data_IF_012177973904
#
_entry.id   IF_012177973904
#
_cell.length_a   1.000
_cell.length_b   1.000
_cell.length_c   1.000
_cell.angle_alpha   90.00
_cell.angle_beta   90.00
_cell.angle_gamma   90.00
#
_symmetry.space_group_name_H-M   'P 1'
#
loop_
_entity.id
_entity.type
_entity.pdbx_description
1 polymer ?
#
# COMPACT_ATOMS: atom_id res chain seq x y z
N UNK A 1 26.01 11.25 15.74
CA UNK A 1 25.30 12.67 16.74
C UNK A 1 25.98 12.99 17.94
N UNK A 2 26.88 13.79 18.58
CA UNK A 2 27.65 13.84 19.44
C UNK A 2 26.66 14.93 20.38
N UNK A 3 26.59 14.14 21.80
CA UNK A 3 26.05 14.87 23.08
C UNK A 3 27.17 14.64 24.59
N UNK A 4 27.27 15.43 24.84
CA UNK A 4 28.46 15.75 26.57
C UNK A 4 27.13 15.91 27.33
N UNK A 5 27.26 15.41 28.63
CA UNK A 5 26.14 15.79 29.97
C UNK A 5 27.24 15.86 31.23
N UNK A 6 27.07 16.67 31.49
CA UNK A 6 28.13 17.44 33.08
C UNK A 6 27.34 17.39 33.89
N UNK A 7 27.46 16.26 35.30
CA UNK A 7 26.29 16.43 36.31
C UNK A 7 26.26 18.00 37.09
N UNK A 8 26.30 18.51 37.09
CA UNK A 8 25.85 19.66 37.68
C UNK A 8 25.42 19.26 39.55
N UNK A 9 26.24 18.83 40.58
CA UNK A 9 25.72 18.58 41.64
C UNK A 9 26.73 19.47 42.62
N UNK A 10 25.66 20.59 43.59
CA UNK A 10 26.38 21.46 44.54
C UNK A 10 27.34 21.08 45.56
N UNK A 11 28.70 21.38 44.80
CA UNK A 11 30.27 21.79 45.57
C UNK A 11 30.77 19.69 46.00
N UNK A 12 32.10 19.46 45.10
CA UNK A 12 32.77 18.75 45.49
C UNK A 12 32.81 17.15 45.15
N UNK A 13 32.48 16.94 43.42
CA UNK A 13 33.21 16.24 42.75
C UNK A 13 33.13 16.59 41.55
N UNK A 14 34.22 16.69 40.72
CA UNK A 14 34.46 16.82 39.57
C UNK A 14 34.14 15.57 38.99
N UNK A 15 33.05 15.23 38.43
CA UNK A 15 32.30 13.89 37.89
C UNK A 15 32.98 14.24 36.23
N UNK A 16 33.43 13.24 35.80
CA UNK A 16 33.82 13.12 34.37
C UNK A 16 32.76 13.30 33.53
N UNK A 17 33.01 14.06 32.11
CA UNK A 17 31.48 14.41 31.63
C UNK A 17 31.24 12.59 30.72
N UNK A 18 29.64 12.36 30.92
CA UNK A 18 29.83 10.99 30.25
C UNK A 18 29.28 11.45 28.55
N UNK A 19 30.17 11.14 27.86
CA UNK A 19 30.15 11.37 26.19
C UNK A 19 29.11 9.98 26.05
N UNK A 20 28.28 10.55 24.86
CA UNK A 20 27.62 9.23 23.89
C UNK A 20 27.51 9.75 22.78
N UNK A 21 28.08 8.92 21.90
CA UNK A 21 28.11 8.98 20.28
C UNK A 21 27.10 8.05 19.47
N UNK A 22 26.47 8.25 18.85
CA UNK A 22 26.22 7.26 17.83
C UNK A 22 26.18 7.77 16.32
N UNK A 23 26.56 7.23 15.83
CA UNK A 23 27.26 7.02 14.67
C UNK A 23 25.29 6.97 14.03
N UNK A 24 25.05 7.95 12.78
CA UNK A 24 23.58 7.65 11.54
C UNK A 24 24.50 7.54 10.44
N UNK A 25 23.78 5.85 9.81
CA UNK A 25 24.18 6.33 8.30
C UNK A 25 22.94 7.08 7.53
N UNK A 26 23.74 7.99 7.07
CA UNK A 26 22.59 9.15 6.24
C UNK A 26 22.18 8.33 4.87
N UNK A 27 21.76 7.67 4.44
CA UNK A 27 21.27 7.61 2.91
C UNK A 27 19.75 8.43 2.53
N UNK A 28 20.71 8.93 0.84
CA UNK A 28 19.82 9.30 0.38
C UNK A 28 18.01 8.91 0.31
N UNK A 29 17.33 9.74 0.33
CA UNK A 29 16.12 8.71 -0.32
C UNK A 29 16.17 8.92 -1.80
N UNK A 30 15.38 7.54 -1.98
CA UNK A 30 15.24 6.89 -3.46
C UNK A 30 14.56 8.47 -4.44
N UNK A 31 15.08 8.68 -5.40
CA UNK A 31 14.45 9.87 -6.15
C UNK A 31 13.18 9.46 -7.00
N UNK A 32 12.40 10.18 -6.45
CA UNK A 32 10.47 9.94 -7.26
C UNK A 32 10.53 10.21 -8.90
N UNK A 33 10.51 8.88 -9.52
CA UNK A 33 10.08 9.09 -11.00
C UNK A 33 9.54 10.92 -11.26
N UNK A 34 10.20 11.38 -12.56
CA UNK A 34 9.65 12.60 -13.19
C UNK A 34 8.49 12.42 -13.38
N UNK A 35 8.08 11.00 -13.82
CA UNK A 35 6.58 10.65 -14.40
C UNK A 35 5.80 9.48 -13.37
N UNK A 36 4.68 9.84 -13.18
CA UNK A 36 3.68 9.03 -12.27
C UNK A 36 4.12 7.73 -13.20
N UNK A 37 3.68 6.65 -12.34
CA UNK A 37 3.52 5.18 -12.96
C UNK A 37 1.95 5.02 -12.90
N UNK A 38 2.00 4.70 -14.32
CA UNK A 38 0.48 4.21 -15.27
C UNK A 38 0.13 2.39 -15.17
N UNK A 39 -0.71 2.06 -14.44
CA UNK A 39 -1.17 0.70 -14.37
C UNK A 39 -2.69 0.91 -14.34
N UNK A 40 -2.97 -0.95 -15.68
CA UNK A 40 -4.06 -1.06 -15.91
C UNK A 40 -4.62 -2.17 -15.96
N UNK A 41 -5.83 -2.59 -15.14
CA UNK A 41 -6.49 -3.55 -15.10
C UNK A 41 -8.01 -3.59 -16.04
N UNK A 42 -7.96 -4.97 -16.64
CA UNK A 42 -8.68 -5.04 -17.41
C UNK A 42 -9.87 -6.16 -16.38
N UNK A 43 -11.16 -6.18 -16.55
CA UNK A 43 -11.87 -7.28 -15.81
C UNK A 43 -12.94 -7.53 -16.51
N UNK A 44 -12.33 -9.08 -17.52
CA UNK A 44 -13.29 -10.07 -17.93
C UNK A 44 -13.86 -10.23 -17.02
N UNK A 45 -15.50 -11.05 -17.50
CA UNK A 45 -16.01 -11.10 -18.55
C UNK A 45 -16.81 -9.56 -18.68
N UNK A 46 -16.49 -8.33 -17.62
CA UNK A 46 -16.63 -7.08 -18.19
C UNK A 46 -15.86 -5.98 -19.35
N UNK A 47 -16.22 -5.01 -19.64
CA UNK A 47 -15.83 -4.05 -20.48
C UNK A 47 -15.23 -3.12 -19.81
N UNK A 48 -15.32 -2.89 -18.18
CA UNK A 48 -14.73 -2.28 -17.36
C UNK A 48 -13.01 -2.59 -17.16
N UNK A 49 -12.71 -1.31 -17.86
CA UNK A 49 -11.25 -0.92 -17.56
C UNK A 49 -11.02 0.24 -16.32
N UNK A 50 -10.13 -0.28 -15.80
CA UNK A 50 -9.37 0.93 -14.55
C UNK A 50 -8.30 0.83 -14.41
N UNK A 51 -7.91 2.21 -15.17
CA UNK A 51 -5.93 2.61 -14.57
C UNK A 51 -6.09 3.67 -13.66
N UNK A 52 -4.83 3.19 -13.13
CA UNK A 52 -4.33 4.30 -11.95
C UNK A 52 -2.76 4.98 -12.32
N UNK A 53 -2.91 6.33 -11.99
CA UNK A 53 -1.85 7.00 -12.09
C UNK A 53 -1.39 7.47 -10.39
N UNK A 54 0.24 6.84 -10.08
CA UNK A 54 0.11 6.87 -8.76
C UNK A 54 1.39 7.28 -8.96
N UNK A 55 2.32 7.56 -7.60
CA UNK A 55 3.75 7.76 -7.29
C UNK A 55 4.23 6.59 -6.89
N UNK A 56 5.17 5.56 -7.06
CA UNK A 56 6.04 4.60 -7.19
C UNK A 56 6.66 4.71 -5.47
N UNK A 57 7.21 5.72 -5.26
CA UNK A 57 7.75 5.62 -3.83
C UNK A 57 6.58 6.64 -2.94
N UNK A 58 6.81 5.89 -1.83
CA UNK A 58 5.73 6.66 -0.76
C UNK A 58 6.71 6.90 0.62
N UNK A 59 7.61 8.39 0.53
CA UNK A 59 7.82 9.13 1.60
C UNK A 59 7.35 9.04 3.33
N UNK A 60 7.96 8.97 4.19
CA UNK A 60 7.65 8.63 5.36
C UNK A 60 7.79 10.24 6.00
N UNK A 61 8.10 11.71 5.28
CA UNK A 61 7.95 12.90 5.91
C UNK A 61 7.05 13.63 5.44
N UNK A 62 5.67 13.26 6.10
CA UNK A 62 4.68 13.63 5.74
C UNK A 62 3.80 14.08 5.37
N UNK A 63 4.25 13.76 3.66
CA UNK A 63 3.51 13.58 2.07
C UNK A 63 2.22 12.96 1.90
N UNK A 64 1.20 13.49 1.89
CA UNK A 64 0.16 12.69 1.36
C UNK A 64 0.26 12.16 0.16
N UNK A 65 0.47 10.98 -0.64
CA UNK A 65 0.84 10.96 -2.13
C UNK A 65 -0.46 10.09 -2.55
N UNK A 66 -0.98 11.23 -4.08
CA UNK A 66 -2.26 11.21 -4.17
C UNK A 66 -2.41 9.82 -5.44
N UNK A 67 -3.23 9.38 -5.49
CA UNK A 67 -4.05 8.68 -7.11
C UNK A 67 -4.83 8.98 -7.84
N UNK A 68 -4.74 9.08 -9.14
CA UNK A 68 -5.54 9.16 -10.00
C UNK A 68 -6.25 7.95 -10.44
N UNK A 69 -7.40 7.99 -10.07
CA UNK A 69 -8.02 6.68 -11.34
C UNK A 69 -9.13 7.26 -12.00
N UNK A 70 -9.16 6.33 -12.87
CA UNK A 70 -9.91 6.33 -13.95
C UNK A 70 -10.74 5.03 -14.72
N UNK A 71 -11.71 4.68 -14.38
CA UNK A 71 -12.78 3.74 -14.84
C UNK A 71 -13.81 3.70 -15.91
N UNK A 72 -13.10 3.32 -17.07
CA UNK A 72 -13.86 3.14 -18.58
C UNK A 72 -14.77 1.75 -19.07
N UNK A 73 -15.99 1.76 -19.61
CA UNK A 73 -16.19 0.76 -20.39
C UNK A 73 -17.35 0.42 -18.84
N UNK A 74 -17.78 1.28 -18.56
CA UNK A 74 -19.25 1.15 -17.80
C UNK A 74 -20.48 1.60 -18.38
N UNK A 75 -20.46 1.82 -19.90
CA UNK A 75 -21.69 1.62 -20.44
C UNK A 75 -21.81 0.89 -21.52
N UNK A 76 -23.22 -0.01 -21.50
CA UNK A 76 -23.24 -0.46 -22.63
C UNK A 76 -25.16 -0.63 -23.01
N UNK A 77 -24.90 0.29 -24.67
CA UNK A 77 -26.32 0.41 -24.74
C UNK A 77 -26.95 -1.20 -25.71
N UNK A 78 -28.24 -1.62 -25.24
CA UNK A 78 -29.10 -2.42 -26.17
C UNK A 78 -29.66 -2.08 -26.44
N UNK A 79 -29.84 -1.61 -28.07
CA UNK A 79 -30.41 -1.29 -29.35
C UNK A 79 -31.58 -2.10 -29.16
N UNK A 80 -32.05 -2.75 -29.22
CA UNK A 80 -33.34 -4.13 -29.31
C UNK A 80 -34.08 -3.77 -27.95
N UNK A 81 -33.65 -3.23 -27.38
CA UNK A 81 -34.76 -2.67 -26.32
C UNK A 81 -34.52 -1.33 -25.96
N UNK A 82 -33.68 -0.61 -26.30
CA UNK A 82 -33.58 0.99 -26.09
C UNK A 82 -33.41 0.94 -24.61
N UNK A 83 -32.63 0.34 -24.03
CA UNK A 83 -31.75 -0.01 -22.63
C UNK A 83 -30.58 0.65 -22.57
N UNK A 84 -29.80 1.23 -21.92
CA UNK A 84 -28.47 1.52 -21.35
C UNK A 84 -28.46 0.18 -19.86
N UNK A 85 -27.54 -0.39 -19.87
CA UNK A 85 -27.04 -0.50 -19.01
C UNK A 85 -25.76 -0.22 -18.15
N UNK A 86 -25.49 0.30 -17.37
CA UNK A 86 -24.03 0.72 -16.70
C UNK A 86 -23.91 0.58 -15.54
N UNK A 87 -22.48 0.26 -15.08
CA UNK A 87 -21.73 -0.27 -13.76
C UNK A 87 -21.70 1.53 -13.00
N UNK A 88 -22.69 1.15 -11.75
CA UNK A 88 -22.57 2.42 -10.72
C UNK A 88 -21.28 1.84 -9.90
N UNK A 89 -20.29 3.01 -9.53
CA UNK A 89 -19.12 2.93 -8.97
C UNK A 89 -20.26 3.18 -7.40
N UNK A 90 -20.29 2.56 -6.39
CA UNK A 90 -20.76 2.52 -4.78
C UNK A 90 -20.01 2.61 -3.90
N UNK A 91 -18.59 1.99 -3.81
CA UNK A 91 -17.90 2.11 -2.84
C UNK A 91 -16.11 2.19 -3.31
N UNK A 92 -15.32 2.74 -2.87
CA UNK A 92 -14.30 2.65 -2.53
C UNK A 92 -13.11 2.48 -1.09
N UNK A 93 -12.55 1.57 -1.68
CA UNK A 93 -11.38 1.32 -0.18
C UNK A 93 -10.36 1.21 -0.36
N UNK A 94 -9.19 1.67 0.18
CA UNK A 94 -7.99 1.90 -0.23
C UNK A 94 -7.35 1.48 1.51
N UNK A 95 -6.26 0.51 0.88
CA UNK A 95 -5.24 -0.40 2.41
C UNK A 95 -4.07 -0.13 1.58
N UNK A 96 -2.88 0.18 2.11
CA UNK A 96 -1.24 0.46 2.25
C UNK A 96 -1.02 -0.78 3.31
N UNK A 97 -1.11 -2.07 2.38
CA UNK A 97 -0.33 -3.09 3.84
C UNK A 97 0.99 -3.59 3.91
N UNK A 98 1.47 -3.17 4.97
CA UNK A 98 2.99 -3.86 4.98
C UNK A 98 3.28 -5.52 4.87
N UNK A 99 3.75 -6.13 4.11
CA UNK A 99 4.08 -7.53 4.64
C UNK A 99 5.64 -7.91 4.79
N UNK A 100 5.41 -8.66 5.96
CA UNK A 100 7.08 -9.28 6.54
C UNK A 100 6.75 -10.67 6.49
N UNK A 101 7.68 -11.38 5.77
CA UNK A 101 8.89 -12.37 5.78
C UNK A 101 9.39 -12.87 6.48
N UNK A 102 9.34 -13.55 7.38
CA UNK A 102 10.39 -14.03 7.87
C UNK A 102 11.11 -15.45 7.75
N UNK A 103 12.22 -16.04 7.81
CA UNK A 103 12.76 -17.13 8.17
C UNK A 103 13.13 -17.73 9.14
N UNK A 104 12.54 -18.35 10.53
CA UNK A 104 13.21 -19.10 11.36
C UNK A 104 14.06 -19.91 11.36
N UNK A 105 15.57 -19.88 11.15
CA UNK A 105 16.51 -21.42 10.60
C UNK A 105 16.24 -21.93 12.07
N UNK A 106 16.07 -23.73 11.22
CA UNK A 106 16.06 -24.90 12.14
C UNK A 106 17.50 -24.49 13.12
N UNK A 107 17.24 -24.75 14.61
CA UNK A 107 18.56 -24.55 15.29
C UNK A 107 19.51 -26.10 15.31
N UNK A 108 20.44 -26.05 15.23
CA UNK A 108 21.64 -26.98 14.90
C UNK A 108 20.96 -28.40 15.84
N UNK A 109 20.48 -28.65 16.91
CA UNK A 109 19.89 -29.45 17.10
C UNK A 109 18.58 -30.36 16.83
N UNK A 110 17.55 -29.13 15.83
CA UNK A 110 16.29 -29.59 15.80
C UNK A 110 16.50 -29.00 13.93
N UNK A 111 18.09 -29.72 13.07
CA UNK A 111 18.15 -29.07 11.82
C UNK A 111 17.60 -30.90 11.28
N UNK A 112 17.10 -30.73 10.54
CA UNK A 112 16.65 -31.61 9.94
C UNK A 112 17.64 -32.68 8.63
N UNK A 113 17.38 -33.83 9.49
CA UNK A 113 18.45 -34.79 9.52
C UNK A 113 18.24 -35.35 7.50
N UNK A 114 19.05 -34.11 6.31
CA UNK A 114 18.78 -34.72 4.69
C UNK A 114 19.26 -36.20 4.24
N UNK A 115 18.68 -37.36 4.79
CA UNK A 115 18.98 -38.38 4.28
C UNK A 115 18.17 -38.81 3.23
N UNK A 116 17.83 -38.03 1.91
CA UNK A 116 17.43 -38.46 0.87
C UNK A 116 18.08 -38.06 -0.22
N UNK A 117 19.17 -38.82 -1.07
CA UNK A 117 20.27 -38.51 -2.54
C UNK A 117 19.41 -38.00 -3.25
N UNK A 118 20.12 -36.87 -3.87
CA UNK A 118 19.67 -36.70 -4.99
C UNK A 118 18.83 -34.87 -5.30
N UNK A 119 18.93 -34.45 -4.09
CA UNK A 119 18.51 -33.10 -4.58
C UNK A 119 19.52 -32.20 -3.98
N UNK A 120 19.93 -31.25 -4.87
CA UNK A 120 20.74 -30.05 -4.98
C UNK A 120 20.90 -29.16 -3.51
N UNK A 121 21.67 -28.55 -2.98
CA UNK A 121 22.24 -28.17 -1.70
C UNK A 121 21.32 -27.27 -1.26
N UNK A 122 20.32 -28.29 0.19
CA UNK A 122 19.23 -27.95 0.70
C UNK A 122 19.67 -26.63 1.75
N UNK A 123 19.47 -25.57 0.78
CA UNK A 123 18.66 -24.07 1.87
C UNK A 123 18.02 -24.54 2.82
N UNK A 124 18.96 -23.84 4.11
CA UNK A 124 18.29 -24.34 5.71
C UNK A 124 16.95 -23.68 5.39
N UNK A 125 16.41 -24.60 4.92
CA UNK A 125 14.59 -25.04 5.62
C UNK A 125 14.30 -24.55 6.65
N UNK A 126 14.74 -22.88 7.38
CA UNK A 126 14.21 -22.20 8.50
C UNK A 126 12.19 -21.97 8.19
N UNK A 127 11.85 -22.57 9.20
CA UNK A 127 10.04 -22.17 9.23
C UNK A 127 10.15 -20.88 8.80
N UNK A 128 8.86 -20.89 7.77
CA UNK A 128 8.88 -19.30 7.11
C UNK A 128 7.62 -18.80 7.85
N UNK A 129 7.29 -17.29 8.34
CA UNK A 129 6.58 -17.21 8.85
C UNK A 129 6.18 -15.62 7.90
N UNK A 130 5.00 -15.42 7.70
CA UNK A 130 4.65 -14.10 6.73
C UNK A 130 3.47 -13.53 7.71
N UNK A 131 3.49 -12.35 8.22
CA UNK A 131 2.58 -11.49 8.91
C UNK A 131 2.37 -9.91 8.00
N UNK A 132 1.14 -9.54 7.62
CA UNK A 132 0.60 -8.31 7.03
C UNK A 132 -0.08 -7.52 8.04
N UNK A 133 0.56 -6.13 7.73
CA UNK A 133 0.07 -5.02 8.72
C UNK A 133 -0.82 -4.59 8.09
N UNK A 134 -1.65 -3.23 8.29
CA UNK A 134 -2.66 -1.94 7.68
C UNK A 134 -1.63 -1.07 8.37
N UNK A 135 -1.06 -0.63 7.38
CA UNK A 135 -0.70 1.19 7.43
C UNK A 135 -1.44 2.01 7.64
N UNK A 136 -2.41 1.96 6.62
CA UNK A 136 -3.55 2.94 6.19
C UNK A 136 -4.47 2.52 5.82
N UNK A 137 -5.53 3.16 5.88
CA UNK A 137 -6.64 3.02 5.04
C UNK A 137 -7.86 4.18 5.40
N UNK A 138 -9.18 3.94 4.12
CA UNK A 138 -10.07 4.75 4.02
C UNK A 138 -10.62 4.17 3.35
N UNK A 139 -12.06 4.27 3.91
CA UNK A 139 -13.22 4.19 2.78
C UNK A 139 -14.25 4.82 2.30
N UNK A 140 -14.86 5.26 0.90
CA UNK A 140 -14.98 6.38 0.35
C UNK A 140 -16.31 5.91 -0.33
N UNK A 141 -17.65 6.89 -0.10
CA UNK A 141 -18.90 6.28 -0.79
C UNK A 141 -18.95 7.48 -1.95
N UNK A 142 -18.67 8.73 -2.24
CA UNK A 142 -18.68 9.18 -3.24
C UNK A 142 -17.49 10.45 -3.47
N UNK A 143 -17.33 10.96 -4.04
CA UNK A 143 -16.33 12.15 -4.34
C UNK A 143 -15.81 11.95 -5.97
N UNK A 144 -16.09 10.91 -6.58
CA UNK A 144 -16.23 10.47 -7.89
C UNK A 144 -16.94 11.43 -8.79
N UNK A 145 -16.58 11.73 -10.31
CA UNK A 145 -17.31 12.11 -11.01
C UNK A 145 -17.42 11.00 -12.20
N UNK A 146 -19.11 11.04 -12.25
CA UNK A 146 -19.71 10.10 -13.55
C UNK A 146 -20.31 10.69 -14.55
N UNK A 147 -19.64 10.24 -15.79
CA UNK A 147 -20.41 10.37 -17.18
C UNK A 147 -20.63 9.54 -17.84
N UNK A 148 -22.05 8.77 -17.51
CA UNK A 148 -22.83 7.41 -18.25
C UNK A 148 -23.95 8.05 -19.31
N UNK A 149 -23.39 9.04 -20.09
CA UNK A 149 -24.25 9.75 -20.73
C UNK A 149 -23.41 9.41 -22.29
N UNK A 150 -21.85 9.61 -22.30
CA UNK A 150 -20.74 9.21 -23.40
C UNK A 150 -21.32 7.51 -23.32
N UNK A 151 -21.01 6.88 -25.00
CA UNK A 151 -20.83 6.00 -25.48
C UNK A 151 -20.26 4.83 -24.81
N UNK A 152 -19.41 5.06 -24.16
CA UNK A 152 -18.24 4.41 -23.16
C UNK A 152 -17.92 4.61 -21.69
N UNK A 153 -19.35 5.40 -20.86
CA UNK A 153 -19.64 5.62 -19.84
C UNK A 153 -18.34 5.42 -19.19
N UNK A 154 -17.69 6.91 -18.04
CA UNK A 154 -16.28 6.10 -17.51
C UNK A 154 -16.70 7.26 -16.21
N UNK A 155 -15.68 7.01 -15.04
CA UNK A 155 -15.97 7.58 -13.95
C UNK A 155 -14.11 7.85 -13.83
N UNK A 156 -14.31 9.10 -13.22
CA UNK A 156 -13.22 9.61 -12.59
C UNK A 156 -12.95 9.92 -10.58
N UNK A 157 -11.63 9.48 -10.37
CA UNK A 157 -11.72 9.82 -9.00
C UNK A 157 -10.09 10.19 -8.76
N UNK A 158 -10.06 10.93 -7.91
CA UNK A 158 -8.42 11.14 -7.12
C UNK A 158 -8.54 11.15 -5.50
N UNK A 159 -7.43 10.54 -5.03
CA UNK A 159 -7.42 10.07 -3.49
C UNK A 159 -6.37 10.24 -3.15
N UNK A 160 -6.10 10.56 -2.30
CA UNK A 160 -5.13 10.62 -0.80
C UNK A 160 -5.02 9.40 -0.12
N UNK A 161 -3.53 9.18 -0.23
CA UNK A 161 -3.04 7.83 0.54
C UNK A 161 -1.86 7.82 1.09
N UNK A 162 -1.29 7.10 2.36
CA UNK A 162 -0.20 7.16 3.31
C UNK A 162 -0.50 6.91 4.60
N UNK A 163 0.75 6.57 5.07
CA UNK A 163 1.19 6.04 6.58
C UNK A 163 -0.31 6.86 7.27
N UNK A 164 -0.77 6.13 8.25
CA UNK A 164 -2.01 6.35 9.59
C UNK A 164 -1.02 7.48 9.98
N UNK A 165 -1.55 8.53 10.65
CA UNK A 165 -0.43 9.36 11.74
C UNK A 165 -0.43 8.56 13.00
N UNK A 166 -0.99 7.72 13.53
CA UNK A 166 -1.01 7.21 14.78
C UNK A 166 0.86 6.00 14.82
N UNK A 167 0.92 5.73 13.24
CA UNK A 167 1.80 4.84 13.06
C UNK A 167 3.04 6.13 12.55
N UNK A 168 2.96 7.23 12.28
CA UNK A 168 4.38 8.17 12.03
C UNK A 168 4.69 8.62 13.41
N UNK A 169 3.44 8.95 14.88
CA UNK A 169 3.43 9.00 15.93
C UNK A 169 4.11 8.49 16.68
N UNK A 170 3.73 7.02 16.25
CA UNK A 170 4.19 5.99 17.69
C UNK A 170 5.91 5.78 17.25
N UNK A 171 6.09 5.76 18.62
CA UNK A 171 7.30 4.74 19.41
C UNK A 171 7.65 5.71 20.87
N UNK A 172 7.64 5.31 21.65
CA UNK A 172 8.30 5.63 23.17
C UNK A 172 9.43 5.66 23.16
N UNK A 173 10.01 5.14 21.56
CA UNK A 173 12.02 5.06 21.84
C UNK A 173 12.03 5.61 20.64
N UNK A 174 10.85 6.86 19.44
CA UNK A 174 11.37 7.67 18.60
C UNK A 174 11.47 6.95 17.31
N UNK A 175 11.27 5.52 17.18
CA UNK A 175 11.30 4.86 15.77
C UNK A 175 9.40 4.50 15.42
N UNK A 176 9.46 5.02 13.72
CA UNK A 176 8.43 5.08 13.43
C UNK A 176 7.74 3.32 13.68
N UNK A 177 6.83 3.75 13.30
CA UNK A 177 5.65 2.25 13.61
C UNK A 177 5.25 1.72 11.94
N UNK A 178 6.39 1.14 11.44
CA UNK A 178 6.44 0.85 9.86
C UNK A 178 8.08 0.31 9.56
N UNK A 179 8.24 -0.21 8.70
CA UNK A 179 9.73 -0.69 8.38
C UNK A 179 9.82 0.22 6.52
N UNK A 180 10.75 -0.06 6.23
CA UNK A 180 10.71 0.32 4.61
C UNK A 180 10.80 -0.61 4.19
N UNK A 181 10.97 -0.90 2.51
CA UNK A 181 10.77 -2.28 1.77
C UNK A 181 12.67 -2.33 1.70
N UNK A 182 12.59 -3.89 2.29
CA UNK A 182 14.27 -4.37 2.60
C UNK A 182 13.97 -5.71 2.15
N UNK A 183 15.32 -6.79 2.40
CA UNK A 183 15.52 -7.95 1.86
C UNK A 183 16.60 -8.34 2.38
N UNK A 184 16.93 -8.99 3.67
CA UNK A 184 17.99 -9.33 4.41
C UNK A 184 18.50 -10.66 3.68
N UNK A 185 19.96 -10.96 4.11
CA UNK A 185 20.78 -12.05 3.87
C UNK A 185 19.76 -13.74 4.53
N UNK A 186 19.25 -13.45 5.74
CA UNK A 186 18.37 -14.00 7.10
C UNK A 186 17.62 -14.25 6.04
N UNK A 187 16.89 -14.13 4.85
CA UNK A 187 15.43 -14.39 4.35
C UNK A 187 14.64 -13.72 5.02
N UNK A 188 15.11 -12.81 5.50
CA UNK A 188 13.27 -11.99 5.88
C UNK A 188 13.23 -10.67 4.79
N UNK A 189 12.25 -10.46 4.58
CA UNK A 189 12.12 -9.56 3.86
C UNK A 189 10.41 -8.34 4.65
N UNK A 190 10.78 -7.16 4.09
CA UNK A 190 9.74 -6.62 4.02
C UNK A 190 9.16 -5.74 2.57
N UNK A 191 7.96 -5.82 2.24
CA UNK A 191 7.34 -5.45 1.18
C UNK A 191 6.23 -4.49 1.50
N UNK A 192 5.46 -3.46 0.35
CA UNK A 192 4.50 -2.62 0.72
C UNK A 192 3.43 -3.19 -0.35
N UNK A 193 2.52 -2.59 -0.72
CA UNK A 193 1.30 -2.25 -1.51
C UNK A 193 0.08 -2.12 -0.91
N UNK A 194 0.28 -1.08 -2.08
CA UNK A 194 -1.17 -0.42 -2.24
C UNK A 194 -2.76 -1.22 -2.61
N UNK A 195 -3.54 -1.41 -1.77
CA UNK A 195 -4.63 -2.03 -2.36
C UNK A 195 -5.68 -1.09 -2.45
N UNK A 196 -6.58 -1.24 -3.93
CA UNK A 196 -7.50 -0.43 -3.96
C UNK A 196 -8.83 -1.21 -4.27
N UNK A 197 -10.01 -1.39 -3.64
CA UNK A 197 -11.06 -2.23 -3.56
C UNK A 197 -11.94 -1.28 -4.00
N UNK A 198 -12.90 -1.55 -4.91
CA UNK A 198 -13.93 -1.14 -5.79
C UNK A 198 -15.01 -1.69 -5.62
N UNK A 199 -16.25 -1.46 -5.40
CA UNK A 199 -18.14 -1.99 -5.30
C UNK A 199 -18.65 -1.03 -6.18
N UNK A 200 -18.48 -1.97 -7.53
CA UNK A 200 -19.70 -1.78 -8.34
C UNK A 200 -20.85 -2.39 -8.40
N UNK A 201 -22.12 -1.43 -9.11
CA UNK A 201 -23.76 -2.60 -8.78
C UNK A 201 -24.22 -2.18 -10.86
N UNK A 202 -24.37 -2.95 -11.10
CA UNK A 202 -25.38 -2.92 -12.49
C UNK A 202 -26.44 -2.55 -12.20
N UNK A 203 -26.49 -0.94 -12.80
CA UNK A 203 -28.10 -0.65 -13.23
C UNK A 203 -28.76 -0.52 -14.38
N UNK A 204 -30.03 -0.76 -14.68
CA UNK A 204 -30.71 -0.08 -16.16
C UNK A 204 -31.62 0.87 -15.89
N UNK A 205 -31.33 1.77 -17.35
CA UNK A 205 -31.96 2.78 -17.44
C UNK A 205 -32.31 2.67 -18.95
N UNK A 206 -33.94 3.43 -19.62
CA UNK A 206 -33.99 4.01 -20.59
C UNK A 206 -33.27 5.08 -21.49
N UNK A 207 -32.41 4.97 -22.59
CA UNK A 207 -31.90 5.43 -23.49
C UNK A 207 -32.18 6.87 -22.83
N UNK A 208 -31.18 7.61 -23.08
CA UNK A 208 -31.33 9.44 -22.48
C UNK A 208 -31.86 9.96 -21.01
N UNK A 209 -32.84 8.28 -20.52
CA UNK A 209 -33.00 8.88 -18.80
C UNK A 209 -32.26 8.20 -17.86
N UNK A 210 -30.52 8.35 -17.64
CA UNK A 210 -30.26 7.72 -16.88
C UNK A 210 -31.06 7.71 -15.34
N UNK A 211 -31.75 8.75 -15.06
CA UNK A 211 -32.38 9.02 -13.63
C UNK A 211 -33.43 7.95 -13.27
N UNK A 212 -33.66 7.30 -14.10
CA UNK A 212 -35.04 6.08 -14.35
C UNK A 212 -34.28 5.09 -13.74
N UNK A 213 -33.48 4.92 -13.58
CA UNK A 213 -32.62 3.87 -13.40
C UNK A 213 -33.22 2.77 -12.31
N UNK A 214 -33.32 1.48 -12.68
CA UNK A 214 -33.41 -0.05 -12.09
C UNK A 214 -32.43 -0.77 -10.99
N UNK A 215 -32.53 -0.93 -9.90
CA UNK A 215 -31.36 -1.49 -9.57
C UNK A 215 -31.61 -3.04 -9.81
N UNK A 216 -30.80 -3.95 -9.87
CA UNK A 216 -30.76 -5.63 -9.70
C UNK A 216 -30.09 -6.32 -8.79
#
# INVERSE_FOLDING_TARGET
>A
FKSEVTLAKNARISALPIKFWKDFDVKRSLVQPDTPHHSVRVFPPTNIKAGADYDQIIHSTGSQHAVQLRLDGLTTVNDATKTVEYWKLKKITWKLEETIKTVAPACKKHQPTTTAEGSAPAAQKGASRTETRILGEKHMHDGWKSDYTATDGHVEFGFEYGVAASLLASSKNGAPGFACDSRSLDGTSVSHALMIEMVVSKEWAPAGKPHLAAQT
#
